data_IF_778227936679
#
_entry.id   IF_778227936679
#
_cell.length_a   1.000
_cell.length_b   1.000
_cell.length_c   1.000
_cell.angle_alpha   90.00
_cell.angle_beta   90.00
_cell.angle_gamma   90.00
#
_symmetry.space_group_name_H-M   'P 1'
#
loop_
_entity.id
_entity.type
_entity.pdbx_description
1 polymer ?
#
# COMPACT_ATOMS: atom_id res chain seq x y z
N UNK A 1 15.14 -7.69 -16.89
CA UNK A 1 14.71 -8.38 -15.62
C UNK A 1 13.89 -7.72 -15.14
N UNK A 2 14.36 -7.01 -13.82
CA UNK A 2 13.77 -6.28 -12.45
C UNK A 2 13.44 -4.91 -13.19
N UNK A 3 14.40 -4.01 -13.94
CA UNK A 3 13.58 -2.93 -14.65
C UNK A 3 12.84 -3.16 -15.49
N UNK A 4 12.34 -4.48 -16.09
CA UNK A 4 10.93 -4.60 -16.86
C UNK A 4 9.70 -4.76 -16.26
N UNK A 5 10.11 -4.82 -14.31
CA UNK A 5 9.15 -5.06 -13.32
C UNK A 5 8.96 -3.30 -13.26
N UNK A 6 9.99 -2.51 -13.08
CA UNK A 6 9.85 -1.28 -12.68
C UNK A 6 8.96 -0.38 -13.95
N UNK A 7 9.45 -0.60 -14.72
CA UNK A 7 8.86 -0.08 -16.08
C UNK A 7 7.24 -0.36 -16.25
N UNK A 8 7.47 -1.19 -16.09
CA UNK A 8 5.47 -1.86 -15.74
C UNK A 8 4.64 -1.69 -14.61
N UNK A 9 5.23 -1.86 -13.30
CA UNK A 9 5.08 -1.33 -11.96
C UNK A 9 4.89 0.17 -11.43
N UNK A 10 5.68 0.68 -11.88
CA UNK A 10 6.17 2.45 -11.59
C UNK A 10 5.71 3.18 -13.09
N UNK A 11 5.05 4.23 -12.60
CA UNK A 11 5.12 5.46 -13.58
C UNK A 11 5.00 6.78 -13.19
N UNK A 12 6.37 7.11 -13.53
CA UNK A 12 6.41 8.99 -13.65
C UNK A 12 5.78 9.61 -13.85
N UNK A 13 5.07 10.67 -12.82
CA UNK A 13 4.66 11.83 -13.73
C UNK A 13 5.25 13.00 -13.10
N UNK A 14 5.15 14.51 -13.80
CA UNK A 14 5.94 15.53 -13.08
C UNK A 14 5.30 16.03 -11.95
N UNK A 15 4.44 15.45 -11.31
CA UNK A 15 3.87 16.11 -9.75
C UNK A 15 3.86 14.45 -9.02
N UNK A 16 4.19 13.32 -9.00
CA UNK A 16 4.04 12.40 -8.21
C UNK A 16 4.56 11.21 -8.93
N UNK A 17 5.31 10.15 -8.42
CA UNK A 17 5.61 8.69 -8.92
C UNK A 17 4.66 7.68 -8.17
N UNK A 18 4.15 7.04 -9.70
CA UNK A 18 2.75 6.26 -9.16
C UNK A 18 3.25 4.33 -8.85
N UNK A 19 3.08 3.99 -8.04
CA UNK A 19 3.13 2.37 -8.14
C UNK A 19 2.20 1.94 -7.82
N UNK A 20 2.10 0.79 -8.79
CA UNK A 20 0.93 0.13 -9.38
C UNK A 20 0.81 -1.20 -8.41
N UNK A 21 -0.30 -1.74 -7.64
CA UNK A 21 -0.01 -3.52 -7.32
C UNK A 21 -0.77 -4.06 -8.19
N UNK A 22 -0.63 -4.29 -8.81
CA UNK A 22 -0.47 -5.60 -9.90
C UNK A 22 -0.27 -7.00 -9.49
N UNK A 23 -1.53 -7.72 -9.13
CA UNK A 23 -1.10 -8.74 -8.20
C UNK A 23 0.01 -9.87 -9.07
N UNK A 24 -0.75 -10.34 -10.36
CA UNK A 24 -0.05 -11.29 -10.60
C UNK A 24 1.17 -11.26 -11.39
N UNK A 25 1.81 -9.99 -11.50
CA UNK A 25 3.09 -9.23 -12.15
C UNK A 25 3.59 -8.91 -10.89
N UNK A 26 3.33 -8.65 -9.64
CA UNK A 26 3.90 -8.72 -8.62
C UNK A 26 4.24 -10.31 -7.66
N UNK A 27 3.37 -10.74 -8.14
CA UNK A 27 3.62 -12.36 -7.81
C UNK A 27 4.78 -13.15 -8.38
N UNK A 28 4.79 -12.58 -9.72
CA UNK A 28 6.21 -13.26 -10.61
C UNK A 28 7.18 -12.44 -10.47
N UNK A 29 7.33 -11.40 -9.51
CA UNK A 29 8.36 -10.39 -9.19
C UNK A 29 9.35 -10.88 -8.03
N UNK A 30 7.83 -11.31 -7.33
CA UNK A 30 8.42 -12.41 -6.20
C UNK A 30 8.62 -13.52 -6.05
N UNK A 31 8.06 -14.29 -7.07
CA UNK A 31 9.21 -15.34 -7.68
C UNK A 31 10.61 -15.62 -7.87
N UNK A 32 10.55 -14.54 -8.79
CA UNK A 32 12.08 -14.10 -9.34
C UNK A 32 13.06 -13.66 -8.42
N UNK A 33 12.45 -12.92 -7.12
CA UNK A 33 13.62 -12.04 -6.13
C UNK A 33 13.35 -13.76 -4.96
N UNK A 34 12.40 -14.43 -4.57
CA UNK A 34 12.62 -15.61 -4.31
C UNK A 34 13.72 -16.73 -4.62
N UNK A 35 13.76 -16.48 -5.88
CA UNK A 35 14.66 -17.53 -6.87
C UNK A 35 15.98 -16.74 -6.50
N UNK A 36 16.13 -15.57 -6.53
CA UNK A 36 17.65 -14.86 -6.55
C UNK A 36 18.22 -15.04 -5.08
N UNK A 37 16.99 -14.91 -4.15
CA UNK A 37 17.76 -15.15 -2.97
C UNK A 37 17.88 -16.77 -2.30
N UNK A 38 17.56 -17.80 -2.60
CA UNK A 38 17.30 -19.00 -2.79
C UNK A 38 18.96 -19.21 -3.36
N UNK A 39 19.73 -18.83 -4.17
CA UNK A 39 21.04 -19.24 -4.60
C UNK A 39 21.77 -18.28 -3.91
N UNK A 40 21.93 -17.14 -3.19
CA UNK A 40 22.40 -16.53 -2.46
C UNK A 40 22.66 -16.77 -0.97
N UNK A 41 21.76 -18.13 -0.50
CA UNK A 41 21.71 -18.61 0.58
C UNK A 41 23.34 -19.77 0.63
N UNK A 42 23.33 -20.21 -0.64
CA UNK A 42 25.03 -20.39 -0.74
C UNK A 42 25.70 -20.22 -0.37
N UNK A 43 26.15 -18.67 -0.69
CA UNK A 43 26.89 -17.85 -0.84
C UNK A 43 26.39 -16.65 0.47
N UNK A 44 27.91 -16.55 0.95
CA UNK A 44 27.84 -15.37 2.22
C UNK A 44 27.59 -13.67 1.85
N UNK A 45 26.47 -13.62 1.28
CA UNK A 45 25.92 -12.50 0.56
C UNK A 45 25.07 -11.64 1.42
N UNK A 46 25.44 -11.47 2.31
CA UNK A 46 25.07 -10.43 2.93
C UNK A 46 24.41 -8.69 2.25
N UNK A 47 26.25 -8.94 1.55
CA UNK A 47 26.15 -7.39 0.89
C UNK A 47 25.43 -7.72 -0.54
N UNK A 48 25.41 -9.22 -1.03
CA UNK A 48 24.27 -8.78 -2.64
C UNK A 48 23.27 -8.60 -2.15
N UNK A 49 22.71 -8.61 -1.09
CA UNK A 49 21.09 -8.59 -1.18
C UNK A 49 20.95 -7.08 -0.57
N UNK A 50 21.84 -6.37 0.25
CA UNK A 50 21.84 -4.98 0.39
C UNK A 50 21.70 -3.98 -0.83
N UNK A 51 23.31 -4.45 -2.02
CA UNK A 51 23.34 -4.26 -3.21
C UNK A 51 22.21 -3.92 -4.43
N UNK A 52 21.09 -5.33 -4.19
CA UNK A 52 19.83 -5.25 -4.83
C UNK A 52 19.19 -4.77 -4.76
N UNK A 53 18.60 -4.51 -3.18
CA UNK A 53 17.78 -3.32 -2.89
C UNK A 53 18.31 -1.72 -2.76
N UNK A 54 19.37 -1.71 -2.21
CA UNK A 54 19.89 0.01 -3.07
C UNK A 54 19.79 0.06 -4.65
N UNK A 55 20.18 -0.71 -5.90
CA UNK A 55 20.05 -1.12 -6.70
C UNK A 55 18.36 -0.62 -7.98
N UNK A 56 17.72 -1.06 -7.11
CA UNK A 56 15.92 -0.86 -7.06
C UNK A 56 15.16 -0.60 -5.98
N UNK A 57 15.07 0.54 -5.77
CA UNK A 57 14.63 1.11 -4.73
C UNK A 57 13.30 0.85 -5.13
N UNK A 58 12.52 0.81 -6.09
CA UNK A 58 10.87 0.06 -5.95
C UNK A 58 10.58 -1.12 -5.52
N UNK A 59 11.24 -1.97 -4.99
CA UNK A 59 11.20 -2.75 -4.59
C UNK A 59 10.53 -2.89 -3.44
N UNK A 60 11.02 -1.61 -2.28
CA UNK A 60 10.73 -1.34 -1.02
C UNK A 60 9.44 -0.63 -0.92
N UNK A 61 8.87 -0.75 -1.94
CA UNK A 61 6.48 -0.07 -2.02
C UNK A 61 6.48 -0.94 -2.35
N UNK A 62 6.75 -2.63 -2.72
CA UNK A 62 6.33 -3.62 -2.57
C UNK A 62 6.73 -4.83 -1.32
N UNK A 63 7.91 -4.94 -0.99
CA UNK A 63 8.40 -5.77 -0.09
C UNK A 63 9.20 -5.18 0.72
N UNK A 64 9.23 -5.82 2.20
CA UNK A 64 10.26 -5.81 3.20
C UNK A 64 11.17 -7.06 3.19
N UNK A 65 12.53 -6.34 3.09
CA UNK A 65 13.30 -7.56 2.85
C UNK A 65 14.68 -7.74 4.39
N UNK A 66 14.08 -8.99 5.06
CA UNK A 66 15.10 -9.09 6.31
C UNK A 66 16.31 -9.64 5.72
N UNK A 67 17.25 -9.25 5.94
CA UNK A 67 18.66 -9.48 5.30
C UNK A 67 19.22 -10.51 6.51
N UNK A 68 18.88 -10.61 8.05
CA UNK A 68 19.90 -11.55 8.49
C UNK A 68 18.70 -12.68 8.77
N UNK A 69 17.33 -12.80 8.47
CA UNK A 69 16.45 -13.48 8.09
C UNK A 69 16.24 -14.03 6.77
N UNK A 70 16.97 -13.86 5.76
CA UNK A 70 16.75 -13.81 4.79
C UNK A 70 15.59 -13.93 3.87
N UNK A 71 14.73 -13.34 4.76
CA UNK A 71 12.75 -13.36 4.69
C UNK A 71 12.21 -11.99 3.66
N UNK A 72 12.08 -12.60 2.37
CA UNK A 72 11.43 -11.79 1.76
C UNK A 72 9.47 -11.54 2.10
N UNK A 73 9.06 -10.21 2.80
CA UNK A 73 7.90 -9.89 3.20
C UNK A 73 6.85 -9.38 2.23
N UNK A 74 5.43 -9.70 1.52
CA UNK A 74 4.93 -8.82 1.00
C UNK A 74 4.09 -7.96 1.67
N UNK A 75 4.21 -6.49 1.32
CA UNK A 75 3.39 -5.28 1.90
C UNK A 75 1.55 -5.85 1.31
N UNK A 76 1.73 -6.19 0.06
CA UNK A 76 0.51 -6.14 -0.76
C UNK A 76 -0.31 -7.09 -0.01
N UNK A 77 -0.15 -8.80 0.33
CA UNK A 77 -0.65 -9.46 1.27
C UNK A 77 -1.55 -9.35 2.33
N UNK A 78 -2.28 -9.20 2.89
CA UNK A 78 -2.53 -8.96 4.06
C UNK A 78 -3.23 -10.42 4.61
N UNK A 79 -2.45 -11.01 6.09
CA UNK A 79 -3.17 -11.87 6.99
C UNK A 79 -4.37 -12.42 6.47
N UNK A 80 -4.54 -13.76 5.90
CA UNK A 80 -5.99 -14.40 5.87
C UNK A 80 -7.05 -14.06 7.25
N UNK A 81 -8.18 -14.38 6.90
CA UNK A 81 -8.96 -14.00 8.34
C UNK A 81 -9.63 -13.38 9.41
N UNK A 82 -9.82 -11.87 8.36
CA UNK A 82 -10.09 -10.44 9.13
C UNK A 82 -11.69 -10.67 9.08
N UNK A 83 -12.16 -10.59 10.25
CA UNK A 83 -13.70 -10.20 10.33
C UNK A 83 -14.13 -9.32 10.10
N UNK A 84 -13.56 -8.48 10.28
CA UNK A 84 -13.94 -6.99 10.19
C UNK A 84 -13.11 -5.89 9.49
N UNK A 85 -13.60 -5.08 8.72
CA UNK A 85 -13.25 -4.19 7.41
C UNK A 85 -12.26 -2.89 8.51
N UNK A 86 -12.07 -2.57 9.96
CA UNK A 86 -11.67 -1.84 10.70
C UNK A 86 -10.13 -2.67 10.64
N UNK A 87 -9.95 -3.88 10.93
CA UNK A 87 -8.83 -4.71 10.83
C UNK A 87 -7.99 -4.99 9.60
N UNK A 88 -8.28 -4.67 8.54
CA UNK A 88 -8.00 -4.51 7.54
C UNK A 88 -7.49 -3.21 7.44
N UNK A 89 -8.10 -2.25 7.52
CA UNK A 89 -7.83 -1.07 7.54
C UNK A 89 -6.64 -0.76 8.57
N UNK A 90 -6.39 -1.64 10.23
CA UNK A 90 -5.32 -1.63 10.71
C UNK A 90 -3.75 -1.81 10.32
N UNK A 91 -4.32 -3.11 9.65
CA UNK A 91 -2.75 -4.05 9.15
C UNK A 91 -2.44 -3.03 7.83
N UNK A 92 -3.04 -2.17 7.40
CA UNK A 92 -2.14 -1.26 6.14
C UNK A 92 -1.97 -0.29 6.92
N UNK A 93 -2.30 0.40 8.02
CA UNK A 93 -2.24 1.23 8.31
C UNK A 93 -0.58 1.40 9.61
N UNK A 94 -0.30 0.34 9.31
CA UNK A 94 0.94 -0.36 9.88
C UNK A 94 1.66 -0.71 8.77
N UNK A 95 1.45 -1.19 7.88
CA UNK A 95 2.09 -1.24 6.69
C UNK A 95 2.53 -0.13 6.06
N UNK A 96 1.87 1.07 5.62
CA UNK A 96 2.35 2.15 4.98
C UNK A 96 2.32 3.48 6.43
N UNK A 97 3.59 3.47 7.09
CA UNK A 97 3.68 4.42 8.09
C UNK A 97 3.59 5.82 6.95
N UNK A 98 2.85 6.79 8.10
CA UNK A 98 2.93 8.06 7.05
C UNK A 98 2.60 8.57 6.00
N UNK A 99 1.86 7.10 5.14
CA UNK A 99 1.04 7.35 3.97
C UNK A 99 -0.54 7.65 4.41
N UNK A 100 -1.29 8.59 3.51
CA UNK A 100 -2.83 8.36 3.82
C UNK A 100 -3.34 7.27 3.21
N UNK A 101 -3.74 6.93 3.67
CA UNK A 101 -5.06 5.78 3.29
C UNK A 101 -6.10 6.60 2.97
N UNK A 102 -6.28 5.96 1.36
CA UNK A 102 -7.25 6.25 1.02
C UNK A 102 -8.33 4.86 0.42
N UNK A 103 -9.16 4.09 2.10
CA UNK A 103 -9.62 3.17 2.45
C UNK A 103 -11.07 2.85 1.46
N UNK A 104 -10.82 2.21 0.66
CA UNK A 104 -12.45 2.43 0.07
C UNK A 104 -13.69 0.78 0.25
N UNK A 105 -14.51 1.58 0.65
CA UNK A 105 -15.55 0.68 1.34
C UNK A 105 -16.83 0.72 0.93
N UNK A 106 -17.15 0.11 -0.21
CA UNK A 106 -18.29 0.41 -1.17
C UNK A 106 -18.09 1.70 -2.07
N UNK A 107 -18.88 2.57 -1.44
CA UNK A 107 -19.00 4.00 -2.68
C UNK A 107 -18.43 5.00 -1.68
N UNK A 108 -17.49 4.66 -0.57
CA UNK A 108 -16.89 5.65 0.24
C UNK A 108 -15.96 5.36 0.42
N UNK A 109 -14.77 6.08 0.84
CA UNK A 109 -13.34 6.64 1.50
C UNK A 109 -13.79 6.55 2.92
N UNK A 110 -13.34 5.06 3.96
CA UNK A 110 -13.79 5.58 5.13
C UNK A 110 -12.37 5.25 6.39
N UNK A 111 -12.37 6.21 7.53
CA UNK A 111 -11.60 6.10 8.13
C UNK A 111 -11.69 5.40 9.70
N UNK A 112 -10.64 4.53 10.28
CA UNK A 112 -11.63 4.06 11.30
C UNK A 112 -10.79 4.29 12.70
N UNK A 113 -9.16 5.21 12.73
CA UNK A 113 -8.65 5.41 13.51
C UNK A 113 -8.19 6.96 14.10
N UNK A 114 -8.65 7.42 15.16
CA UNK A 114 -8.21 9.09 16.02
C UNK A 114 -7.59 9.61 15.32
N UNK A 115 -6.04 8.68 15.52
CA UNK A 115 -5.07 9.18 14.68
C UNK A 115 -5.01 9.60 13.48
N UNK A 116 -6.37 9.56 12.30
CA UNK A 116 -6.94 10.30 11.36
C UNK A 116 -7.35 11.93 11.12
N UNK A 117 -7.52 12.36 12.55
CA UNK A 117 -8.42 13.24 12.70
C UNK A 117 -7.42 14.84 12.20
N UNK A 118 -6.25 14.56 11.94
CA UNK A 118 -5.73 16.01 11.55
C UNK A 118 -5.95 15.80 9.94
N UNK A 119 -5.47 14.57 9.45
CA UNK A 119 -5.84 14.30 7.64
C UNK A 119 -7.53 14.69 7.74
N UNK A 120 -8.59 13.65 8.62
CA UNK A 120 -9.85 14.74 8.31
C UNK A 120 -9.93 16.04 8.47
N UNK A 121 -9.60 17.17 9.37
CA UNK A 121 -9.12 18.19 9.09
C UNK A 121 -9.01 18.70 8.09
N UNK A 122 -7.84 18.30 7.40
CA UNK A 122 -7.12 18.81 5.99
C UNK A 122 -8.30 18.32 5.45
N UNK A 123 -8.68 17.30 5.15
CA UNK A 123 -9.80 16.88 4.45
C UNK A 123 -11.30 17.75 4.56
N UNK A 124 -11.52 18.99 5.08
CA UNK A 124 -12.55 19.22 5.68
C UNK A 124 -13.93 18.13 5.92
N UNK A 125 -13.60 17.10 6.63
CA UNK A 125 -14.32 15.71 7.22
C UNK A 125 -14.89 16.21 8.73
N UNK A 126 -16.48 16.27 8.29
CA UNK A 126 -17.15 15.92 9.61
C UNK A 126 -16.77 14.42 10.37
N UNK A 127 -17.09 14.39 11.20
CA UNK A 127 -17.54 13.04 11.84
C UNK A 127 -18.03 12.27 11.71
N UNK A 128 -18.61 10.94 11.64
CA UNK A 128 -19.79 10.01 11.34
C UNK A 128 -20.56 9.62 12.57
N UNK A 129 -21.56 9.59 12.13
CA UNK A 129 -22.60 9.10 13.33
C UNK A 129 -22.01 7.82 13.40
N UNK A 130 -22.91 7.13 14.71
CA UNK A 130 -22.45 5.71 14.69
C UNK A 130 -22.58 4.70 13.90
N UNK A 131 -22.02 4.07 13.35
CA UNK A 131 -22.21 3.21 12.09
C UNK A 131 -21.58 1.65 13.01
N UNK A 132 -22.42 0.76 11.95
CA UNK A 132 -22.15 -0.52 11.82
C UNK A 132 -20.46 -0.38 11.66
N UNK A 133 -19.83 -0.14 10.53
CA UNK A 133 -18.71 -0.85 10.70
C UNK A 133 -17.60 -0.08 11.80
N UNK A 134 -17.94 1.43 12.58
CA UNK A 134 -17.19 1.97 13.18
C UNK A 134 -16.25 2.94 12.77
N UNK A 135 -16.57 2.91 11.40
CA UNK A 135 -15.91 4.29 10.62
C UNK A 135 -16.10 5.51 11.53
N UNK A 136 -15.05 6.64 11.68
CA UNK A 136 -14.91 7.60 12.53
C UNK A 136 -15.31 8.85 10.85
N UNK A 137 -14.56 8.74 10.46
CA UNK A 137 -14.87 9.85 8.85
C UNK A 137 -14.96 9.13 7.69
N UNK A 138 -15.29 9.74 6.58
CA UNK A 138 -15.07 9.26 5.45
C UNK A 138 -16.25 10.58 4.40
N UNK A 139 -15.42 10.07 3.12
CA UNK A 139 -16.48 10.74 1.62
C UNK A 139 -16.59 9.84 0.98
N UNK A 140 -17.20 10.55 -0.11
CA UNK A 140 -18.02 9.29 -1.43
C UNK A 140 -16.64 9.62 -2.41
N UNK A 141 -15.99 7.84 -3.14
CA UNK A 141 -15.37 7.69 -3.98
C UNK A 141 -15.07 8.65 -5.21
N UNK A 142 -16.47 9.44 -5.41
CA UNK A 142 -16.42 10.27 -6.39
C UNK A 142 -15.33 11.44 -5.91
N UNK A 143 -14.97 11.79 -4.97
CA UNK A 143 -14.38 13.14 -4.61
C UNK A 143 -13.22 12.21 -4.31
N UNK A 144 -12.80 11.50 -4.41
CA UNK A 144 -11.48 11.12 -4.19
C UNK A 144 -10.40 11.35 -5.14
N UNK A 145 -10.25 11.74 -6.28
CA UNK A 145 -9.50 12.22 -7.10
C UNK A 145 -9.10 13.46 -6.65
N UNK A 146 -10.15 14.55 -6.52
CA UNK A 146 -9.91 15.73 -5.87
C UNK A 146 -9.05 15.50 -4.62
N UNK A 147 -9.57 14.99 -3.82
CA UNK A 147 -8.50 15.10 -2.65
C UNK A 147 -7.56 14.21 -2.35
N UNK A 148 -7.38 13.23 -3.50
CA UNK A 148 -5.72 13.11 -3.80
C UNK A 148 -4.89 14.06 -4.20
N UNK A 149 -5.43 14.99 -5.34
CA UNK A 149 -4.63 16.03 -5.82
C UNK A 149 -4.47 17.11 -4.71
N UNK A 150 -5.16 17.42 -3.73
CA UNK A 150 -4.97 18.00 -2.48
C UNK A 150 -3.83 17.40 -1.86
N UNK A 151 -4.29 16.22 -1.21
CA UNK A 151 -2.88 15.22 -0.44
C UNK A 151 -1.37 15.49 -1.34
N UNK A 152 -1.32 15.33 -2.72
CA UNK A 152 -0.26 15.27 -3.16
C UNK A 152 0.42 16.68 -3.28
N UNK A 153 -0.46 18.16 -3.35
CA UNK A 153 -0.31 19.29 -3.22
C UNK A 153 0.63 19.56 -1.98
N UNK A 154 0.13 18.79 -0.68
CA UNK A 154 0.68 19.18 0.70
C UNK A 154 1.87 18.34 0.92
N UNK A 155 2.05 17.12 -0.50
CA UNK A 155 3.70 16.66 0.06
C UNK A 155 2.87 15.40 0.88
N UNK A 156 1.90 14.53 0.60
CA UNK A 156 1.89 13.37 1.47
C UNK A 156 1.54 12.03 0.45
N UNK A 157 2.00 11.50 0.89
CA UNK A 157 2.24 10.21 -0.01
C UNK A 157 0.30 9.34 -0.01
N UNK A 158 -0.01 8.54 -0.90
CA UNK A 158 -1.39 8.23 -0.56
C UNK A 158 -1.27 6.84 -1.19
N UNK A 159 -1.80 5.70 -0.47
CA UNK A 159 -2.18 4.69 -0.80
C UNK A 159 -3.72 4.30 -1.42
N UNK A 160 -3.70 3.58 -2.49
CA UNK A 160 -5.36 3.61 -2.74
C UNK A 160 -5.60 1.79 -2.49
N UNK A 161 -6.50 1.55 -1.46
CA UNK A 161 -6.78 0.15 -0.72
C UNK A 161 -8.47 0.13 -1.34
N UNK A 162 -8.37 -0.68 -2.49
CA UNK A 162 -9.44 -1.12 -2.96
C UNK A 162 -10.15 -2.28 -2.87
N UNK A 163 -11.48 -2.99 -2.87
CA UNK A 163 -12.04 -4.33 -3.20
C UNK A 163 -11.48 -5.21 -3.82
N UNK A 164 -11.49 -6.56 -3.91
CA UNK A 164 -10.67 -7.39 -4.74
C UNK A 164 -12.14 -7.77 -5.54
N UNK A 165 -13.65 -7.90 -4.66
CA UNK A 165 -14.37 -8.66 -5.23
C UNK A 165 -14.62 -10.22 -4.66
N UNK A 166 -13.56 -10.61 -3.90
CA UNK A 166 -13.37 -12.06 -3.32
C UNK A 166 -14.03 -11.53 -1.44
N UNK A 167 -14.28 -12.36 -0.86
CA UNK A 167 -15.04 -12.34 0.02
C UNK A 167 -14.59 -13.66 1.07
N UNK A 168 -13.32 -13.09 2.12
CA UNK A 168 -12.92 -13.81 3.27
C UNK A 168 -13.67 -13.73 4.95
N UNK A 169 -14.10 -14.67 5.00
CA UNK A 169 -15.04 -14.66 6.72
C UNK A 169 -16.22 -14.07 6.42
N UNK A 170 -16.56 -13.85 5.32
CA UNK A 170 -17.88 -12.85 5.26
C UNK A 170 -17.40 -11.25 5.16
N UNK A 171 -16.10 -10.86 5.48
CA UNK A 171 -15.83 -9.32 4.50
C UNK A 171 -15.51 -9.26 2.94
N UNK A 172 -15.78 -8.96 2.39
CA UNK A 172 -15.14 -8.45 0.88
C UNK A 172 -13.37 -8.38 1.29
N UNK A 173 -12.52 -8.66 0.83
CA UNK A 173 -10.85 -8.50 0.99
C UNK A 173 -10.65 -7.37 0.60
N UNK A 174 -9.72 -5.95 0.36
CA UNK A 174 -8.97 -4.90 0.16
C UNK A 174 -7.52 -4.99 0.20
N UNK A 175 -7.04 -4.54 -0.91
CA UNK A 175 -5.80 -5.05 -1.48
C UNK A 175 -5.19 -3.25 -1.81
N UNK A 176 -3.87 -3.07 -1.65
CA UNK A 176 -3.26 -2.20 -2.55
C UNK A 176 -3.74 -2.32 -4.21
N UNK A 177 -4.31 -1.21 -4.35
CA UNK A 177 -4.38 -0.88 -5.87
C UNK A 177 -3.20 -0.12 -6.50
N UNK A 178 -3.02 0.90 -5.78
CA UNK A 178 -1.71 1.43 -6.24
C UNK A 178 -1.34 2.86 -4.78
N UNK A 179 -0.30 3.16 -4.74
CA UNK A 179 0.73 3.79 -4.14
C UNK A 179 1.24 5.11 -4.62
N UNK A 180 0.76 6.61 -4.46
CA UNK A 180 0.96 7.98 -5.25
C UNK A 180 2.20 8.54 -3.85
N UNK A 181 3.15 9.04 -4.80
CA UNK A 181 4.59 9.32 -3.96
C UNK A 181 4.96 10.87 -4.20
N UNK A 182 4.43 11.56 -3.98
CA UNK A 182 4.78 13.53 -4.27
C UNK A 182 6.28 13.23 -4.48
N UNK A 183 6.66 14.09 -5.45
CA UNK A 183 8.44 14.09 -5.79
C UNK A 183 8.53 15.01 -4.83
N UNK A 184 9.10 15.03 -3.95
CA UNK A 184 9.94 15.78 -3.11
C UNK A 184 10.89 16.93 -3.83
N UNK A 185 10.27 18.08 -4.49
CA UNK A 185 10.96 19.07 -4.97
C UNK A 185 12.20 19.35 -3.82
#
# INVERSE_FOLDING_TARGET
>A
MLRDYQTRLVVERPAYRRYRFDQALLDQLHATLASYLGHFQQANTYHLGQALWAGYPFLAQYFDFDAERQRLTRKYRPPGGFRRVAHQYRYYRWRFPGDVLLFQVGRFCEFYLPHDSELAHLLNLTPLKLNHRHALWGFPVEQARQRLRLLLEQGQAVVWIGPTGRYLTGIEERLPVCRFDPDVA
#
